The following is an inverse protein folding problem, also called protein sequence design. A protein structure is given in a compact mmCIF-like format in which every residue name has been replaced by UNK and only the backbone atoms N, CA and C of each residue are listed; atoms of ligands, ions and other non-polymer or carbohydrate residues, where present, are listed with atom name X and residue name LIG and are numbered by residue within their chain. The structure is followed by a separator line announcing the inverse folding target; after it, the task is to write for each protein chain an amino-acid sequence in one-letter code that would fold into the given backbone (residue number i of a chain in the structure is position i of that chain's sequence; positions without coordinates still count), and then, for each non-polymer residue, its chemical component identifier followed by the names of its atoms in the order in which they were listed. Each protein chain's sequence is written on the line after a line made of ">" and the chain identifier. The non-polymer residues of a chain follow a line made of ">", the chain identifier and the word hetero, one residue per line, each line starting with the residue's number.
data_IF_077736420269
#
_entry.id   IF_077736420269
#
_cell.length_a   1.000
_cell.length_b   1.000
_cell.length_c   1.000
_cell.angle_alpha   90.00
_cell.angle_beta   90.00
_cell.angle_gamma   90.00
#
_symmetry.space_group_name_H-M   'P 1'
#
loop_
_entity.id
_entity.type
_entity.pdbx_description
1 polymer ?
#
# COMPACT_ATOMS: atom_id res chain seq x y z
N UNK A 1 9.71 5.22 9.57
CA UNK A 1 9.22 3.74 9.32
C UNK A 1 10.08 2.89 7.89
N UNK A 2 9.39 2.87 6.75
CA UNK A 2 10.01 2.62 5.34
C UNK A 2 11.42 2.67 5.26
N UNK A 3 12.26 4.25 5.89
CA UNK A 3 13.34 3.67 5.36
C UNK A 3 14.40 3.67 6.54
N UNK A 4 14.20 3.62 7.49
CA UNK A 4 14.15 2.82 8.84
C UNK A 4 14.23 1.39 8.64
N UNK A 5 13.47 0.50 8.09
CA UNK A 5 12.86 -0.72 7.50
C UNK A 5 14.06 -1.92 6.51
N UNK A 6 14.34 -0.50 5.49
CA UNK A 6 15.56 -0.72 4.57
C UNK A 6 16.71 -0.39 4.69
N UNK A 7 16.77 0.63 5.81
CA UNK A 7 18.35 0.63 6.37
C UNK A 7 18.85 -0.48 7.44
N UNK A 8 18.21 -1.00 8.50
CA UNK A 8 18.08 -2.22 9.35
C UNK A 8 17.88 -3.59 8.22
N UNK A 9 17.42 -3.59 7.05
CA UNK A 9 17.60 -4.90 5.96
C UNK A 9 19.02 -4.71 5.63
N UNK A 10 19.42 -3.55 5.05
CA UNK A 10 20.95 -3.53 4.77
C UNK A 10 21.83 -3.72 5.04
N UNK A 11 22.07 -3.37 6.69
CA UNK A 11 22.93 -3.68 7.93
C UNK A 11 22.94 -5.49 8.09
N UNK A 12 21.70 -5.96 8.09
CA UNK A 12 21.46 -7.09 7.99
C UNK A 12 21.64 -8.12 7.43
N UNK A 13 22.22 -7.80 5.70
CA UNK A 13 22.19 -7.92 4.86
C UNK A 13 20.80 -8.98 4.07
N UNK A 14 19.93 -8.66 4.39
CA UNK A 14 18.62 -9.94 4.42
C UNK A 14 17.72 -8.68 3.77
N UNK A 15 16.68 -9.60 2.71
CA UNK A 15 15.89 -8.95 1.72
C UNK A 15 14.62 -8.16 2.59
N UNK A 16 14.63 -7.31 1.88
CA UNK A 16 12.96 -6.35 1.88
C UNK A 16 11.90 -7.21 1.49
N UNK A 17 10.83 -7.27 1.61
CA UNK A 17 9.66 -7.96 0.96
C UNK A 17 8.40 -6.43 0.77
N UNK A 18 8.64 -6.25 -0.47
CA UNK A 18 6.93 -5.19 -0.53
C UNK A 18 6.21 -5.70 -1.43
N UNK A 19 4.86 -5.56 -1.05
CA UNK A 19 3.64 -5.95 -1.90
C UNK A 19 2.59 -5.10 -1.91
N UNK A 20 1.93 -5.18 -2.88
CA UNK A 20 0.92 -4.17 -3.45
C UNK A 20 -0.73 -4.18 -3.21
N UNK A 21 -0.66 -5.39 -1.92
CA UNK A 21 -2.25 -5.97 -2.35
C UNK A 21 -2.44 -7.25 -2.72
N UNK A 22 -3.79 -8.31 -2.51
CA UNK A 22 -4.13 -9.00 -3.65
C UNK A 22 -5.50 -8.66 -4.18
N UNK A 23 -5.78 -7.55 -4.33
CA UNK A 23 -6.71 -7.07 -5.63
C UNK A 23 -6.32 -7.01 -6.74
N UNK A 24 -6.72 -6.90 -8.09
CA UNK A 24 -6.59 -6.66 -9.20
C UNK A 24 -6.66 -5.12 -9.11
N UNK A 25 -5.91 -4.53 -10.09
CA UNK A 25 -6.25 -2.70 -10.37
C UNK A 25 -7.33 -2.67 -11.16
N UNK A 26 -7.95 -3.36 -11.71
CA UNK A 26 -9.27 -3.29 -12.74
C UNK A 26 -10.43 -3.22 -11.37
N UNK A 27 -10.06 -3.76 -10.17
CA UNK A 27 -11.34 -3.43 -9.78
C UNK A 27 -11.35 -2.12 -8.70
N UNK A 28 -13.09 -1.87 -9.31
CA UNK A 28 -13.84 -0.82 -8.99
C UNK A 28 -13.63 -0.31 -7.45
N UNK A 29 -13.86 -1.28 -6.37
CA UNK A 29 -13.99 -1.43 -4.98
C UNK A 29 -12.69 -1.22 -4.96
N UNK A 30 -11.76 -1.60 -5.25
CA UNK A 30 -10.43 -2.00 -3.93
C UNK A 30 -9.27 -1.67 -5.30
N UNK A 31 -9.32 -1.37 -6.48
CA UNK A 31 -7.85 -1.20 -7.11
C UNK A 31 -7.47 0.08 -6.95
N UNK A 32 -7.90 1.18 -6.30
CA UNK A 32 -7.15 2.36 -5.99
C UNK A 32 -6.32 2.35 -4.81
N UNK A 33 -6.13 0.73 -3.94
CA UNK A 33 -5.57 0.75 -2.78
C UNK A 33 -4.35 -0.20 -3.27
N UNK A 34 -4.67 -1.16 -4.16
CA UNK A 34 -3.48 -1.99 -5.37
C UNK A 34 -2.68 -0.67 -5.87
N UNK A 35 -2.83 0.36 -6.35
CA UNK A 35 -2.33 1.43 -7.46
C UNK A 35 -1.31 2.39 -5.98
N UNK A 36 -2.35 2.45 -4.47
CA UNK A 36 -1.22 3.16 -3.69
C UNK A 36 0.01 1.90 -3.33
N UNK A 37 -0.49 0.88 -3.04
CA UNK A 37 0.41 -0.23 -2.90
C UNK A 37 2.00 0.13 -4.14
N UNK A 38 1.60 -0.11 -5.11
CA UNK A 38 2.16 0.34 -6.32
C UNK A 38 3.16 1.42 -6.23
N UNK A 39 2.17 2.40 -5.93
CA UNK A 39 3.14 3.59 -5.57
C UNK A 39 3.94 3.67 -4.69
N UNK A 40 3.75 3.17 -3.51
CA UNK A 40 4.82 2.61 -2.26
C UNK A 40 6.07 1.65 -3.42
N UNK A 41 5.99 0.83 -3.69
CA UNK A 41 6.26 0.02 -3.97
C UNK A 41 7.82 0.65 -4.97
N UNK A 42 7.68 1.39 -5.83
CA UNK A 42 8.38 2.39 -6.85
C UNK A 42 9.59 3.11 -5.74
N UNK A 43 8.80 3.57 -4.16
CA UNK A 43 9.55 4.58 -3.67
C UNK A 43 10.56 3.20 -2.85
N UNK A 44 9.96 2.11 -2.98
CA UNK A 44 10.68 1.19 -1.80
C UNK A 44 11.94 0.41 -2.68
N UNK A 45 11.59 0.06 -3.83
CA UNK A 45 12.61 0.01 -5.05
C UNK A 45 13.57 0.93 -5.15
N UNK A 46 13.66 2.47 -5.51
CA UNK A 46 14.54 3.00 -5.38
C UNK A 46 15.21 3.06 -4.34
N UNK A 47 14.98 3.36 -3.02
CA UNK A 47 15.80 3.22 -1.60
C UNK A 47 16.38 1.74 -1.62
N UNK A 48 15.57 0.90 -1.84
CA UNK A 48 16.41 -0.94 -2.09
C UNK A 48 17.85 -0.86 -2.89
N UNK A 49 17.55 -0.03 -4.09
CA UNK A 49 18.45 0.03 -5.33
C UNK A 49 19.93 0.78 -4.66
N UNK A 50 19.23 2.29 -4.25
CA UNK A 50 20.37 3.11 -3.53
C UNK A 50 21.05 2.59 -2.97
N UNK A 51 20.94 2.01 -2.02
CA UNK A 51 21.36 0.92 -0.66
C UNK A 51 21.89 -0.28 -0.94
N UNK A 52 21.68 -0.84 -1.82
CA UNK A 52 21.53 -1.87 -2.59
C UNK A 52 21.40 -3.38 -1.80
N UNK A 53 19.87 -2.62 -1.45
CA UNK A 53 19.38 -3.90 -0.28
C UNK A 53 18.64 -5.00 -1.70
N UNK A 54 18.43 -6.22 -0.97
CA UNK A 54 17.49 -7.40 -2.21
C UNK A 54 16.20 -6.97 -1.79
N UNK A 55 15.45 -6.63 -3.16
CA UNK A 55 13.82 -6.61 -2.55
C UNK A 55 12.71 -7.57 -3.50
N UNK A 56 12.51 -8.14 -2.43
CA UNK A 56 11.66 -9.05 -3.15
C UNK A 56 10.11 -8.65 -3.53
N UNK A 57 9.27 -9.09 -4.25
CA UNK A 57 7.95 -8.86 -4.42
C UNK A 57 7.01 -9.77 -5.23
N UNK A 58 6.08 -10.61 -3.70
CA UNK A 58 5.64 -11.36 -4.08
C UNK A 58 4.13 -10.73 -4.55
N UNK A 59 3.83 -11.28 -6.04
CA UNK A 59 2.53 -11.02 -6.86
C UNK A 59 1.56 -11.94 -6.82
N UNK A 60 0.12 -11.50 -6.35
CA UNK A 60 -1.01 -12.60 -6.60
C UNK A 60 -1.41 -12.40 -7.78
N UNK A 61 -1.42 -11.26 -8.64
CA UNK A 61 -2.50 -11.74 -9.94
C UNK A 61 -1.69 -11.32 -11.16
N UNK A 62 -1.46 -11.80 -11.78
CA UNK A 62 -0.97 -12.28 -13.03
C UNK A 62 -1.08 -10.92 -14.13
N UNK A 63 -1.98 -10.16 -14.07
CA UNK A 63 -2.04 -8.62 -14.98
C UNK A 63 -1.09 -7.74 -13.92
N UNK A 64 -0.89 -7.65 -12.85
CA UNK A 64 -0.30 -6.74 -12.53
C UNK A 64 1.64 -6.94 -12.42
N UNK A 65 1.80 -8.58 -12.28
CA UNK A 65 3.28 -8.98 -12.38
C UNK A 65 4.15 -7.78 -13.20
N UNK A 66 3.69 -8.05 -14.72
CA UNK A 66 4.86 -7.05 -15.62
C UNK A 66 4.67 -5.68 -15.32
N UNK A 67 3.64 -4.81 -14.70
CA UNK A 67 3.25 -3.73 -13.80
C UNK A 67 4.49 -3.77 -12.85
N UNK A 68 4.65 -4.29 -11.67
CA UNK A 68 5.64 -4.40 -11.09
C UNK A 68 7.18 -4.35 -11.07
N UNK A 69 6.94 -5.99 -12.13
CA UNK A 69 8.59 -5.60 -12.90
C UNK A 69 9.09 -4.53 -13.73
N UNK A 70 8.07 -3.70 -14.24
CA UNK A 70 8.59 -2.51 -15.30
C UNK A 70 8.83 -1.15 -14.08
N UNK A 71 8.40 -1.68 -13.16
CA UNK A 71 8.11 -0.03 -11.38
C UNK A 71 9.59 -0.89 -10.90
N UNK A 72 9.87 -1.80 -10.84
CA UNK A 72 11.43 -2.20 -10.12
C UNK A 72 12.35 -2.06 -10.71
N UNK A 73 12.27 -2.55 -12.14
CA UNK A 73 13.38 -2.55 -13.20
C UNK A 73 13.59 -1.00 -13.41
N UNK A 74 12.72 -0.12 -13.44
CA UNK A 74 13.06 1.41 -13.78
C UNK A 74 13.26 2.11 -12.56
N UNK A 75 13.31 2.05 -11.43
CA UNK A 75 14.06 2.19 -10.16
C UNK A 75 15.42 2.05 -10.04
N UNK A 76 15.57 1.18 -10.41
CA UNK A 76 16.84 0.25 -10.33
C UNK A 76 17.63 1.52 -11.46
N UNK A 77 17.22 1.64 -12.94
CA UNK A 77 17.96 2.14 -13.79
C UNK A 77 17.80 3.43 -13.50
N UNK A 78 16.64 4.38 -12.45
CA UNK A 78 17.13 5.77 -12.27
C UNK A 78 18.19 5.91 -11.41
N UNK A 79 18.48 4.68 -10.52
CA UNK A 79 19.55 4.85 -9.39
C UNK A 79 20.94 4.59 -9.75
N UNK A 80 21.17 3.96 -11.47
CA UNK A 80 22.45 3.78 -11.98
C UNK A 80 22.78 2.66 -11.86
N UNK A 81 21.87 1.53 -11.62
CA UNK A 81 21.96 0.11 -11.02
C UNK A 81 21.09 -1.12 -11.83
N UNK A 82 20.93 -0.79 -13.00
CA UNK A 82 20.26 -1.82 -14.04
C UNK A 82 21.09 -2.97 -13.69
N UNK A 83 22.32 -2.99 -13.99
CA UNK A 83 22.59 -4.62 -13.92
C UNK A 83 22.58 -5.05 -12.04
N UNK A 84 21.98 -4.75 -11.44
CA UNK A 84 21.57 -5.02 -10.01
C UNK A 84 20.31 -5.67 -9.91
N UNK A 85 19.68 -5.11 -11.09
CA UNK A 85 18.20 -5.77 -11.11
C UNK A 85 17.55 -7.34 -11.74
N UNK A 86 16.83 -7.72 -10.55
CA UNK A 86 16.70 -8.77 -11.02
C UNK A 86 15.44 -9.45 -10.93
N UNK A 87 15.08 -9.98 -12.32
CA UNK A 87 13.79 -10.24 -12.98
C UNK A 87 13.29 -11.29 -11.71
N UNK A 88 13.88 -12.45 -11.13
CA UNK A 88 13.13 -13.57 -10.29
C UNK A 88 12.99 -13.26 -9.11
N UNK A 89 13.50 -11.94 -8.73
CA UNK A 89 12.62 -11.18 -7.06
C UNK A 89 11.53 -10.74 -7.32
N UNK A 90 10.57 -10.55 -8.57
CA UNK A 90 9.32 -10.37 -9.14
C UNK A 90 8.78 -11.46 -8.93
N UNK A 91 7.79 -11.97 -8.24
CA UNK A 91 7.74 -13.48 -8.27
C UNK A 91 5.88 -13.82 -8.12
N UNK A 92 5.32 -14.57 -9.14
CA UNK A 92 4.10 -14.66 -9.54
C UNK A 92 3.77 -15.94 -8.47
N UNK A 93 3.35 -16.07 -7.14
CA UNK A 93 3.04 -17.38 -6.48
C UNK A 93 1.67 -17.92 -6.61
N UNK A 94 0.55 -16.59 -6.65
CA UNK A 94 -0.72 -18.12 -6.99
C UNK A 94 -2.06 -17.43 -6.91
N UNK A 95 -3.08 -17.15 -8.28
CA UNK A 95 -4.19 -16.57 -7.70
C UNK A 95 -5.30 -16.68 -6.65
N UNK A 96 -4.91 -17.98 -6.33
CA UNK A 96 -5.58 -18.73 -5.22
C UNK A 96 -4.97 -17.42 -3.53
N UNK A 97 -5.96 -16.66 -3.00
CA UNK A 97 -5.67 -16.28 -1.95
C UNK A 97 -4.60 -17.15 -0.96
N UNK A 98 -4.97 -18.10 -0.44
CA UNK A 98 -4.48 -18.68 0.77
C UNK A 98 -3.51 -19.68 0.27
N UNK A 99 -3.19 -20.08 -1.13
CA UNK A 99 -1.91 -20.39 -1.63
C UNK A 99 -0.53 -19.07 -1.76
N UNK A 100 -1.25 -17.90 -2.27
CA UNK A 100 -0.56 -17.33 -2.33
C UNK A 100 0.25 -16.64 -0.93
N UNK A 101 -0.85 -16.40 0.51
CA UNK A 101 -0.37 -16.38 1.55
C UNK A 101 0.37 -17.51 1.86
N UNK A 102 0.61 -18.63 1.83
CA UNK A 102 1.26 -20.10 1.67
C UNK A 102 2.67 -19.43 1.76
N UNK A 103 2.61 -19.80 0.03
CA UNK A 103 3.67 -19.19 -0.91
C UNK A 103 4.67 -17.99 0.04
N UNK A 104 3.80 -16.78 0.31
CA UNK A 104 4.78 -15.56 0.42
C UNK A 104 5.12 -15.92 1.94
N UNK A 105 4.45 -16.32 2.56
CA UNK A 105 5.02 -17.18 4.31
C UNK A 105 6.06 -17.88 4.52
N UNK A 106 5.94 -18.74 3.39
CA UNK A 106 7.45 -19.59 3.14
C UNK A 106 8.59 -18.87 2.34
N UNK A 107 8.31 -17.79 1.49
CA UNK A 107 9.63 -17.12 1.26
C UNK A 107 9.95 -16.28 2.26
N UNK A 108 9.69 -15.85 2.85
CA UNK A 108 9.71 -15.06 4.16
C UNK A 108 10.83 -15.63 5.21
N UNK A 109 9.97 -16.79 5.73
CA UNK A 109 10.84 -17.82 6.39
C UNK A 109 12.19 -18.38 5.86
N UNK A 110 12.53 -18.52 4.56
CA UNK A 110 13.48 -19.14 3.77
C UNK A 110 14.34 -18.09 3.37
N UNK A 111 13.92 -16.95 2.49
CA UNK A 111 14.65 -15.71 2.48
C UNK A 111 15.14 -15.11 4.13
N UNK A 112 14.18 -15.58 5.06
CA UNK A 112 14.58 -14.40 6.27
C UNK A 112 14.68 -13.15 6.18
N UNK A 113 13.18 -12.62 6.05
CA UNK A 113 12.94 -11.08 5.65
C UNK A 113 13.43 -10.45 6.90
N UNK A 114 14.42 -9.30 6.44
CA UNK A 114 14.45 -8.43 7.66
C UNK A 114 13.33 -7.06 7.72
N UNK A 115 12.50 -6.78 6.89
CA UNK A 115 11.71 -5.96 6.80
C UNK A 115 10.19 -6.60 5.40
N UNK A 116 9.14 -6.38 5.87
CA UNK A 116 7.55 -6.67 4.90
C UNK A 116 7.12 -5.46 4.98
N UNK A 117 6.90 -5.16 4.24
CA UNK A 117 6.42 -3.78 3.24
C UNK A 117 4.96 -4.34 2.70
N UNK A 118 3.72 -4.27 3.27
CA UNK A 118 2.25 -5.03 2.82
C UNK A 118 1.71 -3.43 2.94
N UNK A 119 1.24 -2.38 1.43
CA UNK A 119 0.34 -1.72 1.20
C UNK A 119 -0.47 -2.23 0.25
N UNK A 120 -1.85 -1.93 0.48
CA UNK A 120 -2.63 -1.97 -0.57
C UNK A 120 -3.79 -2.86 -0.24
N UNK A 121 -4.92 -3.27 -1.14
CA UNK A 121 -5.74 -4.13 -0.73
C UNK A 121 -5.44 -5.57 0.21
N UNK A 122 -6.13 -5.76 1.29
CA UNK A 122 -5.68 -6.85 2.44
C UNK A 122 -7.16 -7.54 2.20
N UNK A 123 -7.50 -8.82 2.88
CA UNK A 123 -8.17 -9.69 3.22
C UNK A 123 -7.37 -10.69 4.16
N UNK A 124 -7.94 -11.85 4.62
CA UNK A 124 -7.65 -12.81 5.80
C UNK A 124 -6.27 -12.98 6.11
N UNK A 125 -5.43 -12.87 4.65
CA UNK A 125 -4.29 -12.92 5.23
C UNK A 125 -3.27 -12.07 5.93
N UNK A 126 -4.01 -10.72 5.91
CA UNK A 126 -3.44 -9.54 7.10
C UNK A 126 -2.95 -10.40 8.02
N UNK A 127 -3.48 -11.03 8.63
CA UNK A 127 -2.88 -11.88 10.18
C UNK A 127 -1.91 -12.41 10.14
N UNK A 128 -1.98 -13.32 8.95
CA UNK A 128 -1.18 -14.50 9.11
C UNK A 128 -0.17 -14.31 8.01
N UNK A 129 0.27 -12.78 7.36
CA UNK A 129 1.54 -13.02 7.15
C UNK A 129 2.26 -11.95 7.83
N UNK A 130 1.09 -10.84 8.90
CA UNK A 130 1.59 -10.04 9.95
C UNK A 130 2.55 -11.37 10.99
N UNK A 131 1.58 -12.17 11.33
CA UNK A 131 2.48 -13.03 12.57
C UNK A 131 3.45 -13.77 11.96
N UNK A 132 4.06 -14.50 10.52
CA UNK A 132 5.33 -14.44 10.32
C UNK A 132 6.18 -13.77 10.08
N UNK A 133 6.03 -12.33 9.39
CA UNK A 133 7.26 -10.91 9.65
C UNK A 133 7.45 -11.29 11.05
N UNK A 134 6.76 -11.15 12.11
CA UNK A 134 6.71 -11.25 13.26
C UNK A 134 7.85 -12.30 13.76
N UNK A 135 7.56 -13.88 13.37
CA UNK A 135 8.10 -15.18 13.60
C UNK A 135 9.49 -14.68 13.01
N UNK A 136 10.10 -14.14 11.82
CA UNK A 136 11.46 -13.96 11.33
C UNK A 136 11.78 -13.40 11.68
N UNK A 137 11.52 -11.91 12.26
CA UNK A 137 11.76 -10.72 13.35
C UNK A 137 11.85 -9.72 11.99
N UNK A 138 11.50 -9.31 10.84
CA UNK A 138 11.07 -8.71 10.32
C UNK A 138 10.34 -7.26 11.02
N UNK A 139 10.96 -6.42 10.65
CA UNK A 139 9.76 -4.72 10.55
C UNK A 139 8.82 -4.64 9.61
N UNK A 140 7.86 -4.82 9.80
CA UNK A 140 6.85 -4.86 9.27
C UNK A 140 6.19 -2.92 9.12
N UNK A 141 5.98 -2.78 8.15
CA UNK A 141 5.11 -1.89 7.65
C UNK A 141 3.88 -2.05 7.04
N UNK A 142 2.63 -1.77 7.10
CA UNK A 142 1.63 -2.13 6.94
C UNK A 142 0.46 -1.01 6.50
N UNK A 143 -0.51 -1.18 5.86
CA UNK A 143 -1.72 -0.28 5.07
C UNK A 143 -2.52 -1.03 4.46
N UNK A 144 -3.93 -0.44 4.85
CA UNK A 144 -4.95 -0.70 4.23
C UNK A 144 -6.20 -0.01 3.90
N UNK A 145 -6.89 -0.32 3.01
CA UNK A 145 -8.13 0.77 2.90
C UNK A 145 -9.36 -0.36 3.46
N UNK A 146 -9.46 -1.60 3.21
CA UNK A 146 -10.48 -2.35 3.73
C UNK A 146 -10.42 -2.32 5.41
N UNK A 147 -11.62 -2.12 5.86
CA UNK A 147 -12.17 -1.75 7.63
C UNK A 147 -11.79 -2.72 8.34
N UNK A 148 -12.39 -3.86 7.62
CA UNK A 148 -12.18 -5.07 8.32
C UNK A 148 -11.19 -5.89 8.62
N UNK A 149 -9.86 -5.14 7.70
CA UNK A 149 -8.31 -6.04 8.06
C UNK A 149 -7.52 -5.31 8.73
N UNK A 150 -7.89 -3.55 9.13
CA UNK A 150 -7.14 -2.75 10.07
C UNK A 150 -7.22 -3.43 11.17
N UNK A 151 -7.81 -3.82 12.08
CA UNK A 151 -7.73 -3.92 13.30
C UNK A 151 -6.57 -5.14 13.31
N UNK A 152 -6.11 -6.36 12.42
CA UNK A 152 -5.32 -7.05 12.42
C UNK A 152 -3.89 -6.37 12.49
N UNK A 153 -3.32 -5.80 11.11
CA UNK A 153 -2.39 -4.65 10.90
C UNK A 153 -1.93 -4.37 11.92
N UNK A 154 -2.94 -3.11 12.82
CA UNK A 154 -2.74 -2.25 14.05
C UNK A 154 -2.41 -3.10 15.23
N UNK A 155 -2.89 -4.21 15.28
CA UNK A 155 -2.19 -5.62 16.22
C UNK A 155 -0.64 -6.01 16.37
N UNK A 156 -0.75 -6.29 15.27
CA UNK A 156 0.22 -7.45 14.57
C UNK A 156 1.53 -6.88 13.81
N UNK A 157 2.06 -5.69 13.44
CA UNK A 157 2.56 -4.92 12.76
C UNK A 157 3.11 -3.91 13.33
N UNK A 158 4.58 -3.26 13.56
CA UNK A 158 5.32 -2.32 13.74
C UNK A 158 4.85 -0.75 13.48
N UNK A 159 4.43 -0.35 12.33
CA UNK A 159 3.65 0.47 11.71
C UNK A 159 2.74 0.24 10.83
N UNK A 160 1.58 0.68 11.54
CA UNK A 160 0.18 0.55 10.16
C UNK A 160 -0.52 2.19 10.16
N UNK A 161 -0.58 2.14 8.76
CA UNK A 161 -1.64 3.11 7.71
C UNK A 161 -3.27 2.56 8.02
N UNK A 162 -3.65 3.56 8.82
CA UNK A 162 -5.09 3.60 8.38
C UNK A 162 -6.02 4.49 7.60
N UNK A 163 -7.05 3.25 7.06
CA UNK A 163 -7.81 3.22 5.92
C UNK A 163 -7.31 4.53 5.00
N UNK A 164 -7.63 5.72 4.88
CA UNK A 164 -7.82 6.67 3.63
C UNK A 164 -5.90 6.55 3.96
N UNK A 165 -5.13 6.60 4.24
CA UNK A 165 -3.64 7.17 4.37
C UNK A 165 -2.99 6.47 4.01
N UNK A 166 -3.10 5.31 3.18
CA UNK A 166 -2.47 4.48 2.09
C UNK A 166 -2.36 5.00 0.90
N UNK A 167 -3.75 6.45 0.90
CA UNK A 167 -3.84 7.03 -0.33
C UNK A 167 -2.59 8.47 -0.38
N UNK A 168 -2.28 8.59 0.36
CA UNK A 168 -1.42 10.05 0.78
C UNK A 168 0.08 9.21 1.20
N UNK A 169 0.23 7.79 0.99
CA UNK A 169 1.48 7.30 1.31
C UNK A 169 2.48 7.61 0.42
N UNK A 170 2.35 7.15 -1.24
CA UNK A 170 3.12 7.48 -2.38
C UNK A 170 3.33 8.88 -2.51
N UNK A 171 2.45 9.85 -1.93
CA UNK A 171 2.54 11.26 -2.86
C UNK A 171 3.85 11.79 -1.54
N UNK A 172 3.58 11.12 -0.21
CA UNK A 172 4.52 11.86 0.96
C UNK A 172 5.48 11.46 0.58
N UNK A 173 5.67 9.87 -0.26
CA UNK A 173 7.65 9.43 0.45
C UNK A 173 7.89 10.14 -0.90
N UNK A 174 7.12 10.06 -2.11
CA UNK A 174 7.86 10.59 -4.02
C UNK A 174 8.03 12.08 -3.42
N UNK A 175 7.26 13.12 -2.31
CA UNK A 175 7.05 14.74 -2.22
C UNK A 175 6.93 15.43 -3.59
N UNK A 176 5.76 14.64 -4.27
CA UNK A 176 5.23 15.11 -5.13
C UNK A 176 4.29 16.52 -4.81
N UNK A 177 4.46 17.41 -5.05
CA UNK A 177 3.96 18.51 -4.50
C UNK A 177 2.53 18.96 -5.28
N UNK A 178 2.35 18.03 -6.56
CA UNK A 178 1.19 18.29 -7.00
C UNK A 178 0.15 17.25 -6.59
N UNK A 179 0.42 16.22 -6.20
CA UNK A 179 -0.51 14.96 -5.14
C UNK A 179 -0.74 15.55 -4.36
N UNK A 180 0.14 15.74 -3.12
CA UNK A 180 -0.20 16.73 -1.61
C UNK A 180 -0.94 17.57 -2.28
N UNK A 181 -1.04 18.69 -2.82
CA UNK A 181 -2.24 19.58 -2.93
C UNK A 181 -3.57 19.34 -3.66
N UNK A 182 -3.26 18.27 -4.58
CA UNK A 182 -4.75 17.18 -4.53
C UNK A 182 -5.42 16.59 -3.16
N UNK A 183 -4.37 16.05 -2.51
CA UNK A 183 -5.03 15.54 -1.13
C UNK A 183 -5.83 16.48 -0.46
N UNK A 184 -5.26 17.22 -0.17
CA UNK A 184 -5.66 19.06 0.52
C UNK A 184 -6.74 18.93 0.20
N UNK A 185 -6.82 19.56 -1.18
CA UNK A 185 -8.27 19.81 -2.02
C UNK A 185 -9.04 19.34 -1.55
N UNK A 186 -8.79 17.90 -1.58
CA UNK A 186 -10.06 16.47 -1.28
C UNK A 186 -10.33 16.58 -0.27
N UNK A 187 -9.66 16.92 1.01
CA UNK A 187 -9.60 17.10 2.27
C UNK A 187 -11.02 17.67 2.47
N UNK A 188 -10.44 19.24 1.64
CA UNK A 188 -11.67 20.40 1.60
C UNK A 188 -12.64 20.63 1.48
N UNK A 189 -12.87 19.91 0.40
CA UNK A 189 -13.71 19.57 -0.47
C UNK A 189 -14.93 18.47 0.62
N UNK A 190 -14.30 17.64 1.21
CA UNK A 190 -15.29 16.29 2.19
C UNK A 190 -15.68 17.27 3.17
N UNK A 191 -15.14 18.55 3.70
CA UNK A 191 -15.42 19.53 4.77
C UNK A 191 -16.24 20.28 4.47
N UNK A 192 -16.32 20.93 3.12
CA UNK A 192 -17.24 21.75 2.59
C UNK A 192 -18.76 21.18 2.63
N UNK A 193 -18.60 20.00 2.23
CA UNK A 193 -19.59 18.82 1.74
C UNK A 193 -20.48 18.46 2.93
N UNK A 194 -19.66 18.24 4.11
CA UNK A 194 -20.02 18.13 5.54
C UNK A 194 -21.27 19.40 5.76
N UNK A 195 -20.17 20.48 5.53
CA UNK A 195 -20.97 21.23 6.23
C UNK A 195 -22.05 21.73 5.88
N UNK A 196 -22.25 21.76 4.24
CA UNK A 196 -23.81 21.98 3.34
C UNK A 196 -24.24 21.19 3.77
N UNK A 197 -24.49 19.87 4.10
CA UNK A 197 -25.36 18.18 4.33
C UNK A 197 -25.74 18.76 5.53
N UNK A 198 -25.36 19.23 6.71
CA UNK A 198 -25.78 19.48 8.17
C UNK A 198 -26.29 20.71 7.91
N UNK A 199 -25.81 22.44 7.43
CA UNK A 199 -26.40 23.29 7.24
C UNK A 199 -28.31 22.61 6.49
N UNK A 200 -27.88 22.28 5.04
CA UNK A 200 -29.48 21.96 4.40
C UNK A 200 -30.28 20.47 6.00
N UNK A 201 -30.04 19.63 6.69
CA UNK A 201 -30.20 18.74 7.76
C UNK A 201 -31.13 19.82 8.43
N UNK A 202 -30.26 21.11 8.90
CA UNK A 202 -31.25 22.11 9.43
C UNK A 202 -32.23 23.02 9.24
N UNK A 203 -31.88 23.20 8.04
CA UNK A 203 -32.82 24.13 7.30
C UNK A 203 -34.56 23.31 7.02
N UNK A 204 -34.21 22.34 6.67
CA UNK A 204 -34.73 21.25 6.55
C UNK A 204 -35.96 21.23 8.25
N UNK A 205 -35.31 20.76 9.01
CA UNK A 205 -35.71 20.70 10.19
C UNK A 205 -36.48 21.63 10.78
N UNK A 206 -36.15 23.11 10.62
CA UNK A 206 -36.35 23.69 10.48
C UNK A 206 -37.54 24.37 10.07
N UNK A 207 -38.35 23.43 8.62
CA UNK A 207 -39.06 24.13 7.68
C UNK A 207 -38.99 24.70 6.78
N UNK A 208 -37.83 25.18 6.84
CA UNK A 208 -37.37 25.69 5.30
C UNK A 208 -37.29 25.03 4.08
N UNK A 209 -38.45 24.61 2.83
CA UNK A 209 -38.26 23.32 2.17
C UNK A 209 -37.91 24.29 0.59
N UNK A 210 -37.71 25.58 0.43
CA UNK A 210 -37.70 25.94 -0.75
C UNK A 210 -36.35 25.95 -1.64
N UNK A 211 -35.42 25.25 -0.66
CA UNK A 211 -34.24 24.40 -1.47
C UNK A 211 -34.59 23.29 -2.45
N UNK A 212 -35.28 22.40 -1.20
CA UNK A 212 -35.71 20.91 -1.75
C UNK A 212 -37.01 21.53 -3.11
N UNK A 213 -38.36 22.43 -2.85
CA UNK A 213 -39.10 22.72 -3.70
C UNK A 213 -38.13 23.02 -5.10
N UNK A 214 -36.85 23.74 -5.08
CA UNK A 214 -36.59 24.30 -6.24
C UNK A 214 -35.85 23.34 -7.15
N UNK A 215 -35.36 22.22 -6.10
CA UNK A 215 -34.63 20.62 -6.74
C UNK A 215 -35.48 19.71 -7.30
N UNK A 216 -36.78 20.12 -7.06
CA UNK A 216 -38.06 19.55 -7.48
C UNK A 216 -38.69 19.74 -8.95
N UNK A 217 -38.46 20.86 -9.18
CA UNK A 217 -39.22 21.63 -10.14
C UNK A 217 -38.15 21.42 -11.78
#
# INVERSE_FOLDING_TARGET
>A
AIDEAIGRATEMGRPVFCSHGIADISSATYGPQTIAGLAVLSYVAQMCARYGTRLIVPVRILSILPIATEIVETAYRIEGKADQFRKEDIVYLSPWQFAYSLAYMSMMEREKAAANIMIGAYWAESLQLAETGYRVGAIQVSGTANTHQIPFFVVATDYCLIGEEIYAAGAYLSKDEILIASIAAQDIGKYIAVALSFLGALLMTGGIDWIVSALRA
#
